data_IF_858584858028
#
_entry.id   IF_858584858028
#
_cell.length_a   1.000
_cell.length_b   1.000
_cell.length_c   1.000
_cell.angle_alpha   90.00
_cell.angle_beta   90.00
_cell.angle_gamma   90.00
#
_symmetry.space_group_name_H-M   'P 1'
#
loop_
_entity.id
_entity.type
_entity.pdbx_description
1 polymer ?
#
# COMPACT_ATOMS: atom_id res chain seq x y z
N UNK A 1 -18.31 -30.21 6.85
CA UNK A 1 -17.33 -30.14 8.18
C UNK A 1 -16.28 -30.90 7.24
N UNK A 2 -15.66 -31.58 7.18
CA UNK A 2 -15.25 -32.33 6.32
C UNK A 2 -14.50 -32.11 5.21
N UNK A 3 -15.58 -31.43 4.23
CA UNK A 3 -15.08 -30.63 3.01
C UNK A 3 -14.05 -29.80 3.14
N UNK A 4 -14.53 -28.31 4.06
CA UNK A 4 -13.91 -27.37 4.37
C UNK A 4 -12.21 -27.95 4.84
N UNK A 5 -12.44 -28.81 5.29
CA UNK A 5 -10.44 -29.35 5.27
C UNK A 5 -10.03 -29.57 4.24
N UNK A 6 -11.00 -30.34 3.16
CA UNK A 6 -10.45 -30.40 2.13
C UNK A 6 -10.06 -29.32 0.95
N UNK A 7 -10.69 -28.10 1.36
CA UNK A 7 -10.12 -27.02 0.67
C UNK A 7 -8.40 -26.22 0.71
N UNK A 8 -8.11 -26.53 1.59
CA UNK A 8 -6.89 -26.10 2.28
C UNK A 8 -6.06 -27.48 2.41
N UNK A 9 -6.29 -28.30 2.54
CA UNK A 9 -5.48 -29.61 2.99
C UNK A 9 -5.19 -30.53 1.66
N UNK A 10 -6.28 -30.10 0.65
CA UNK A 10 -6.39 -31.10 -0.92
C UNK A 10 -5.60 -29.96 -2.17
N UNK A 11 -5.66 -28.89 -1.46
CA UNK A 11 -5.15 -28.07 -2.85
C UNK A 11 -3.55 -28.47 -2.66
N UNK A 12 -3.50 -29.46 -3.71
CA UNK A 12 -1.97 -29.70 -4.53
C UNK A 12 -1.75 -28.28 -5.12
N UNK A 13 -0.50 -27.36 -4.29
CA UNK A 13 0.05 -26.27 -4.93
C UNK A 13 1.15 -26.75 -5.94
N UNK A 14 0.97 -27.19 -7.54
CA UNK A 14 2.33 -27.31 -7.66
C UNK A 14 3.00 -26.06 -8.43
N UNK A 15 3.97 -26.32 -7.84
CA UNK A 15 5.19 -25.52 -8.32
C UNK A 15 4.97 -25.16 -9.57
N UNK A 16 5.50 -23.98 -10.72
CA UNK A 16 5.59 -24.51 -12.42
C UNK A 16 6.32 -24.91 -12.75
N UNK A 17 5.94 -25.71 -13.73
CA UNK A 17 5.88 -27.21 -14.22
C UNK A 17 7.53 -27.17 -14.68
N UNK A 18 8.55 -26.18 -15.06
CA UNK A 18 9.23 -25.41 -15.18
C UNK A 18 10.68 -25.49 -14.11
N UNK A 19 10.01 -25.60 -13.07
CA UNK A 19 11.07 -25.73 -11.98
C UNK A 19 10.71 -26.82 -11.18
N UNK A 20 9.87 -27.77 -11.45
CA UNK A 20 10.16 -29.37 -11.34
C UNK A 20 10.18 -29.65 -9.59
N UNK A 21 9.87 -28.21 -8.58
CA UNK A 21 10.24 -28.18 -7.51
C UNK A 21 8.65 -28.99 -6.88
N UNK A 22 8.98 -30.24 -5.91
CA UNK A 22 7.81 -31.09 -5.09
C UNK A 22 7.56 -29.73 -4.43
N UNK A 23 5.75 -29.32 -3.94
CA UNK A 23 5.38 -28.34 -2.66
C UNK A 23 5.21 -29.44 -1.59
N UNK A 24 5.55 -28.60 -0.57
CA UNK A 24 5.49 -29.37 0.59
C UNK A 24 4.07 -29.60 1.09
N UNK A 25 3.52 -30.73 1.27
CA UNK A 25 2.37 -31.20 1.57
C UNK A 25 2.25 -31.51 3.70
N UNK A 26 1.47 -30.71 4.20
CA UNK A 26 1.78 -30.56 5.41
C UNK A 26 -0.35 -30.38 5.79
N UNK A 27 -0.38 -30.50 7.24
CA UNK A 27 -1.93 -30.08 7.61
C UNK A 27 -1.68 -28.78 8.35
N UNK A 28 -1.49 -27.82 8.07
CA UNK A 28 -0.92 -26.75 8.49
C UNK A 28 -2.43 -25.79 8.62
N UNK A 29 -3.36 -26.47 7.35
CA UNK A 29 -4.68 -25.23 7.70
C UNK A 29 -5.88 -26.34 8.36
N UNK A 30 -6.37 -25.86 9.89
CA UNK A 30 -7.47 -26.34 10.37
C UNK A 30 -8.56 -25.95 10.40
N UNK A 31 -9.48 -26.18 10.65
CA UNK A 31 -11.07 -25.91 10.83
C UNK A 31 -10.61 -24.22 11.47
N UNK A 32 -11.77 -23.40 11.12
CA UNK A 32 -11.64 -22.22 11.86
C UNK A 32 -12.60 -22.34 13.07
N UNK A 33 -12.62 -21.29 13.60
CA UNK A 33 -13.61 -21.14 15.07
C UNK A 33 -14.45 -21.33 14.72
N UNK A 34 -15.83 -21.83 14.89
CA UNK A 34 -17.11 -22.13 14.50
C UNK A 34 -17.89 -20.60 15.09
N UNK A 35 -17.36 -19.78 15.57
CA UNK A 35 -17.85 -18.13 15.30
C UNK A 35 -17.48 -17.56 14.64
N UNK A 36 -16.29 -17.59 13.74
CA UNK A 36 -15.57 -16.85 12.76
C UNK A 36 -16.25 -17.83 11.48
N UNK A 37 -16.09 -18.90 11.72
CA UNK A 37 -16.84 -19.71 10.15
C UNK A 37 -18.45 -19.23 9.83
N UNK A 38 -19.03 -19.14 10.89
CA UNK A 38 -20.12 -18.79 10.69
C UNK A 38 -20.39 -17.41 10.48
N UNK A 39 -19.67 -16.06 11.20
CA UNK A 39 -19.83 -14.71 11.02
C UNK A 39 -19.44 -14.70 9.42
N UNK A 40 -18.07 -15.37 8.80
CA UNK A 40 -18.08 -15.14 7.25
C UNK A 40 -18.61 -15.72 6.36
N UNK A 41 -19.12 -17.45 6.79
CA UNK A 41 -20.40 -17.97 6.23
C UNK A 41 -21.67 -17.20 5.62
N UNK A 42 -21.69 -16.38 6.57
CA UNK A 42 -22.70 -14.99 5.77
C UNK A 42 -22.74 -14.06 4.64
N UNK A 43 -21.01 -13.77 3.97
CA UNK A 43 -20.54 -13.40 3.24
C UNK A 43 -20.01 -14.26 2.17
N UNK A 44 -19.88 -15.43 2.35
CA UNK A 44 -19.18 -16.37 1.42
C UNK A 44 -18.08 -17.49 2.39
N UNK A 45 -18.48 -18.34 2.97
CA UNK A 45 -18.01 -19.59 3.21
C UNK A 45 -16.97 -19.68 3.34
N UNK A 46 -16.00 -18.06 4.03
CA UNK A 46 -14.75 -17.99 4.25
C UNK A 46 -14.24 -19.07 5.60
N UNK A 47 -13.20 -19.84 5.25
CA UNK A 47 -12.25 -21.00 6.60
C UNK A 47 -11.54 -19.78 6.86
N UNK A 48 -11.35 -19.77 8.28
CA UNK A 48 -10.21 -19.81 9.52
C UNK A 48 -9.93 -20.85 9.82
N UNK A 49 -8.30 -20.89 9.61
CA UNK A 49 -7.60 -21.66 10.19
C UNK A 49 -5.98 -21.19 10.64
N UNK A 50 -5.43 -22.08 11.45
CA UNK A 50 -3.54 -21.48 11.57
C UNK A 50 -2.76 -21.17 10.77
N UNK A 51 -1.80 -20.46 10.48
CA UNK A 51 -1.28 -19.67 9.56
C UNK A 51 -0.24 -20.14 10.04
N UNK A 52 0.57 -20.77 8.75
CA UNK A 52 2.14 -20.53 8.82
C UNK A 52 2.68 -19.82 8.72
N UNK A 53 3.53 -19.22 9.86
CA UNK A 53 4.23 -18.02 9.89
C UNK A 53 6.09 -18.50 9.92
N UNK A 54 6.21 -19.05 10.43
CA UNK A 54 8.04 -19.58 10.59
C UNK A 54 8.71 -18.69 11.21
N UNK A 55 9.75 -18.85 11.73
CA UNK A 55 10.68 -17.72 11.93
C UNK A 55 10.46 -16.15 11.80
N UNK A 56 10.48 -15.74 10.61
CA UNK A 56 10.57 -14.88 9.93
C UNK A 56 9.03 -14.13 10.17
N UNK A 57 8.07 -14.64 9.97
CA UNK A 57 6.56 -14.66 9.98
C UNK A 57 6.45 -13.96 12.18
N UNK A 58 7.24 -14.98 12.51
CA UNK A 58 6.77 -14.76 14.20
C UNK A 58 7.74 -13.01 14.66
N UNK A 59 8.92 -13.51 14.22
CA UNK A 59 9.65 -11.74 14.31
C UNK A 59 9.14 -10.69 13.54
N UNK A 60 8.40 -10.90 12.41
CA UNK A 60 7.67 -9.58 11.76
C UNK A 60 6.73 -9.59 12.68
N UNK A 61 5.75 -10.29 13.23
CA UNK A 61 4.76 -9.82 14.33
C UNK A 61 5.12 -9.14 15.68
N UNK A 62 5.99 -9.93 16.17
CA UNK A 62 6.55 -9.56 17.51
C UNK A 62 7.14 -7.78 17.22
N UNK A 63 7.82 -7.67 16.05
CA UNK A 63 8.20 -6.46 15.38
C UNK A 63 7.05 -5.76 15.15
N UNK A 64 6.20 -5.96 15.24
CA UNK A 64 4.95 -5.11 14.73
C UNK A 64 4.10 -4.63 15.61
N UNK A 65 3.75 -5.99 16.81
CA UNK A 65 3.40 -5.37 18.09
C UNK A 65 4.35 -4.49 19.15
N UNK A 66 5.59 -4.91 18.88
CA UNK A 66 6.09 -3.59 19.90
C UNK A 66 6.40 -2.12 19.06
N UNK A 67 5.85 -2.23 17.62
CA UNK A 67 5.66 -0.86 17.47
C UNK A 67 4.28 -0.07 17.81
N UNK A 68 3.39 -1.03 17.38
CA UNK A 68 1.73 -0.70 17.82
C UNK A 68 1.85 -0.22 19.55
N UNK A 69 2.67 -1.32 20.40
CA UNK A 69 2.79 -0.63 21.77
C UNK A 69 3.00 0.62 21.89
N UNK A 70 4.55 1.00 21.84
CA UNK A 70 4.96 1.99 21.80
C UNK A 70 4.02 3.24 21.22
N UNK A 71 3.42 3.28 20.18
CA UNK A 71 2.63 4.07 19.45
C UNK A 71 1.34 4.33 20.38
N UNK A 72 0.74 3.05 20.66
CA UNK A 72 -0.63 3.53 21.41
C UNK A 72 -0.44 3.63 23.37
N UNK A 73 0.88 3.12 23.29
CA UNK A 73 1.65 3.71 24.99
C UNK A 73 1.92 5.32 25.00
N UNK A 74 2.16 5.64 24.31
CA UNK A 74 2.83 7.19 23.87
C UNK A 74 1.24 7.97 23.80
N UNK A 75 0.48 7.46 22.76
CA UNK A 75 -0.87 8.34 23.08
C UNK A 75 -1.60 8.11 24.05
N UNK A 76 -1.94 6.99 24.94
CA UNK A 76 -2.54 6.69 26.16
C UNK A 76 -1.76 7.70 27.61
N UNK A 77 -0.51 7.81 27.34
CA UNK A 77 -0.02 8.53 28.47
C UNK A 77 0.02 10.11 27.95
N UNK A 78 -0.06 10.56 27.11
CA UNK A 78 -0.14 11.76 26.34
C UNK A 78 -1.98 12.33 26.56
N UNK A 79 -2.97 11.54 27.04
CA UNK A 79 -4.54 11.83 28.15
C UNK A 79 -4.03 11.80 29.48
N UNK A 80 -3.08 11.40 29.96
CA UNK A 80 -2.63 11.18 31.35
C UNK A 80 -3.13 9.64 31.65
N UNK A 81 -3.07 8.79 31.09
CA UNK A 81 -3.31 7.19 31.16
C UNK A 81 -4.73 7.32 31.64
N UNK A 82 -5.74 7.77 31.37
CA UNK A 82 -7.25 8.10 31.21
C UNK A 82 -7.77 7.11 30.02
N UNK A 83 -8.01 5.54 30.53
CA UNK A 83 -8.57 5.07 29.43
C UNK A 83 -9.94 5.56 28.32
N UNK A 84 -10.92 6.41 28.83
CA UNK A 84 -12.42 6.76 28.74
C UNK A 84 -11.57 7.99 27.42
N UNK A 85 -10.61 8.88 27.61
CA UNK A 85 -10.23 9.81 26.94
C UNK A 85 -9.27 9.17 25.83
N UNK A 86 -8.24 8.32 26.16
CA UNK A 86 -7.82 7.62 25.26
C UNK A 86 -8.64 7.18 24.04
N UNK A 87 -9.91 6.31 24.37
CA UNK A 87 -10.74 5.89 23.12
C UNK A 87 -11.61 7.28 22.75
N UNK A 88 -11.50 7.99 23.47
CA UNK A 88 -12.58 9.37 22.99
C UNK A 88 -11.91 9.88 22.03
N UNK A 89 -11.01 10.60 22.22
CA UNK A 89 -9.79 11.44 21.19
C UNK A 89 -8.62 10.54 20.51
N UNK A 90 -8.90 9.41 20.26
CA UNK A 90 -8.10 8.21 20.01
C UNK A 90 -7.50 8.73 18.70
N UNK A 91 -8.35 9.15 17.56
CA UNK A 91 -8.20 9.84 15.85
C UNK A 91 -7.35 10.64 16.15
N UNK A 92 -7.02 12.20 17.21
CA UNK A 92 -6.93 12.87 17.33
C UNK A 92 -5.40 13.02 17.90
N UNK A 93 -5.16 11.60 18.42
CA UNK A 93 -3.68 11.26 19.20
C UNK A 93 -2.41 10.95 17.93
N UNK A 94 -1.39 11.51 18.49
CA UNK A 94 -0.13 11.07 17.67
C UNK A 94 1.33 10.60 18.55
N UNK A 95 2.10 9.98 17.82
CA UNK A 95 3.54 10.19 18.25
C UNK A 95 4.08 11.09 17.30
N UNK A 96 4.68 12.21 17.72
CA UNK A 96 5.31 12.53 16.72
C UNK A 96 7.04 12.56 16.57
N UNK A 97 7.42 12.49 15.35
CA UNK A 97 8.92 12.78 15.19
C UNK A 97 9.64 13.56 15.80
N UNK A 98 11.24 13.66 16.18
CA UNK A 98 11.39 14.57 16.59
C UNK A 98 11.85 16.07 16.03
N UNK A 99 11.77 16.97 16.66
CA UNK A 99 11.74 18.43 16.31
C UNK A 99 13.01 18.65 15.34
N UNK A 100 12.87 19.16 14.24
CA UNK A 100 14.04 19.74 12.95
C UNK A 100 15.03 20.30 13.57
N UNK A 101 15.20 20.96 14.96
CA UNK A 101 15.99 21.45 15.30
C UNK A 101 16.90 19.93 16.09
N UNK A 102 16.90 18.77 16.17
CA UNK A 102 17.42 17.96 16.30
C UNK A 102 17.87 16.86 15.07
N UNK A 103 17.86 17.64 14.04
CA UNK A 103 18.73 17.17 12.56
C UNK A 103 18.13 15.63 12.63
N UNK A 104 19.07 14.78 12.32
CA UNK A 104 18.96 13.27 11.97
C UNK A 104 19.98 12.70 13.28
N UNK A 105 19.62 13.29 14.49
CA UNK A 105 20.11 12.51 15.28
C UNK A 105 19.38 11.39 15.62
N UNK A 106 19.80 9.91 16.07
CA UNK A 106 19.02 9.09 16.46
C UNK A 106 19.04 8.41 17.62
N UNK A 107 19.07 9.54 18.73
CA UNK A 107 19.24 9.44 19.49
C UNK A 107 18.76 10.63 20.92
N UNK A 108 17.72 11.46 20.09
CA UNK A 108 16.62 12.06 20.84
C UNK A 108 16.28 11.47 22.54
N UNK A 109 16.04 12.59 23.47
CA UNK A 109 15.24 12.36 24.60
C UNK A 109 13.75 11.23 23.95
N UNK A 110 13.51 10.09 24.71
CA UNK A 110 12.32 9.48 24.87
C UNK A 110 11.19 10.56 24.21
N UNK A 111 10.84 11.24 24.81
CA UNK A 111 9.59 11.82 24.92
C UNK A 111 9.70 13.32 23.96
N UNK A 112 10.43 13.72 23.53
CA UNK A 112 11.02 14.34 22.31
C UNK A 112 11.48 13.77 21.01
N UNK A 113 10.96 12.69 21.00
CA UNK A 113 10.72 11.94 19.35
C UNK A 113 11.56 10.62 19.30
N UNK A 114 12.13 10.69 20.50
CA UNK A 114 12.78 9.44 20.52
C UNK A 114 12.35 7.89 20.60
N UNK A 115 11.10 8.06 21.14
CA UNK A 115 9.89 7.07 20.89
C UNK A 115 9.13 6.49 19.41
N UNK A 116 9.13 7.86 18.55
CA UNK A 116 9.07 7.96 17.24
C UNK A 116 9.65 6.99 16.44
N UNK A 117 11.44 7.04 16.43
CA UNK A 117 12.50 6.41 16.19
C UNK A 117 12.43 5.44 15.93
N UNK A 118 12.16 5.18 17.48
CA UNK A 118 12.15 3.12 18.36
C UNK A 118 10.63 2.70 17.63
N UNK A 119 9.77 3.16 17.50
CA UNK A 119 8.41 2.65 17.17
C UNK A 119 8.81 2.45 15.52
N UNK A 120 9.39 3.89 14.55
CA UNK A 120 9.67 3.53 12.89
C UNK A 120 10.33 2.29 13.02
N UNK A 121 11.66 2.16 13.84
CA UNK A 121 12.54 1.08 13.60
C UNK A 121 11.48 -0.36 13.60
N UNK A 122 10.58 -0.78 14.46
CA UNK A 122 10.20 -1.68 15.02
C UNK A 122 9.51 -2.01 13.52
N UNK A 123 8.87 -1.05 13.17
CA UNK A 123 7.88 -1.14 12.28
C UNK A 123 8.53 -1.32 10.83
N UNK A 124 9.49 -1.02 10.40
CA UNK A 124 10.30 -1.18 9.30
C UNK A 124 10.98 -2.79 9.39
N UNK A 125 11.47 -2.65 10.21
CA UNK A 125 11.92 -4.26 10.51
C UNK A 125 10.68 -5.41 10.28
N UNK A 126 9.66 -4.73 10.88
CA UNK A 126 8.29 -5.94 10.84
C UNK A 126 7.80 -6.13 9.12
N UNK A 127 8.07 -4.90 8.62
CA UNK A 127 7.97 -4.84 6.77
C UNK A 127 8.62 -5.53 6.27
N UNK A 128 9.70 -4.93 6.46
CA UNK A 128 10.92 -6.01 5.60
C UNK A 128 10.86 -7.88 6.34
N UNK A 129 10.80 -8.21 7.22
CA UNK A 129 10.97 -9.61 7.83
C UNK A 129 9.86 -10.04 7.35
N UNK A 130 7.92 -9.84 6.83
CA UNK A 130 7.06 -10.02 6.20
C UNK A 130 7.51 -10.18 5.04
N UNK A 131 8.13 -9.17 3.84
CA UNK A 131 8.54 -9.06 2.96
C UNK A 131 9.75 -10.13 2.55
N UNK A 132 10.14 -10.79 3.46
CA UNK A 132 11.71 -11.79 3.33
C UNK A 132 10.60 -13.46 3.75
N UNK A 133 9.57 -13.16 4.58
CA UNK A 133 8.33 -14.17 4.30
C UNK A 133 7.49 -14.70 3.36
N UNK A 134 7.58 -13.35 2.48
CA UNK A 134 6.65 -13.81 1.57
C UNK A 134 7.39 -14.27 0.59
N UNK A 135 8.72 -14.14 0.45
CA UNK A 135 9.19 -14.23 -1.17
C UNK A 135 9.81 -15.70 -0.33
N UNK A 136 10.27 -15.90 0.70
CA UNK A 136 10.82 -17.44 0.95
C UNK A 136 9.42 -17.91 0.64
N UNK A 137 8.56 -18.11 1.23
CA UNK A 137 7.10 -18.83 1.45
C UNK A 137 7.03 -19.44 0.05
N UNK A 138 7.22 -18.59 -1.42
CA UNK A 138 6.68 -18.53 -2.35
C UNK A 138 7.46 -19.07 -2.83
N UNK A 139 8.93 -19.30 -2.56
CA UNK A 139 10.00 -20.02 -3.13
C UNK A 139 10.36 -21.49 -2.94
N UNK A 140 9.88 -21.55 -1.58
CA UNK A 140 9.45 -22.81 -0.63
C UNK A 140 8.13 -23.93 -1.95
N UNK A 141 7.14 -22.85 -2.37
CA UNK A 141 6.48 -23.26 -2.94
C UNK A 141 6.39 -24.08 -3.89
N UNK A 142 7.71 -23.44 -4.50
CA UNK A 142 7.83 -23.68 -5.92
C UNK A 142 6.91 -22.19 -7.16
N UNK A 143 6.64 -21.28 -6.45
CA UNK A 143 6.14 -20.08 -6.97
C UNK A 143 6.47 -19.00 -7.14
N UNK A 144 6.29 -17.91 -8.50
CA UNK A 144 7.00 -16.80 -8.45
C UNK A 144 6.83 -15.91 -7.27
N UNK A 145 7.92 -15.04 -7.45
CA UNK A 145 8.20 -14.18 -5.74
C UNK A 145 7.46 -12.77 -6.17
N UNK A 146 6.11 -12.47 -7.08
CA UNK A 146 5.86 -11.39 -7.77
C UNK A 146 4.81 -10.62 -6.42
N UNK A 147 4.17 -11.44 -5.67
CA UNK A 147 3.62 -11.04 -4.79
C UNK A 147 4.42 -9.98 -3.57
N UNK A 148 5.67 -10.95 -3.22
CA UNK A 148 6.72 -10.42 -2.32
C UNK A 148 7.03 -9.02 -3.10
N UNK A 149 7.32 -8.93 -4.25
CA UNK A 149 7.87 -7.62 -4.88
C UNK A 149 6.76 -6.63 -4.96
N UNK A 150 5.33 -7.29 -5.53
CA UNK A 150 4.38 -5.86 -5.02
C UNK A 150 4.15 -5.00 -3.66
N UNK A 151 4.35 -6.08 -2.82
CA UNK A 151 4.63 -5.34 -1.11
C UNK A 151 5.59 -4.97 -1.27
N UNK A 152 6.85 -4.89 -1.62
CA UNK A 152 8.36 -4.19 -1.51
C UNK A 152 8.06 -2.99 -1.91
N UNK A 153 6.63 -2.49 -3.85
CA UNK A 153 6.66 -1.69 -4.01
C UNK A 153 5.77 -0.76 -2.75
N UNK A 154 5.41 -1.34 -1.76
CA UNK A 154 4.40 -0.64 -0.66
C UNK A 154 5.67 0.10 0.49
N UNK A 155 6.55 -1.11 0.66
CA UNK A 155 7.50 -0.75 1.36
C UNK A 155 7.89 0.06 1.30
N UNK A 156 8.70 0.48 -0.41
CA UNK A 156 9.00 2.14 -1.09
C UNK A 156 9.01 2.80 -0.77
N UNK A 157 7.52 3.35 -0.84
CA UNK A 157 6.65 4.55 -0.77
C UNK A 157 6.61 4.95 1.01
N UNK A 158 6.22 3.44 2.00
CA UNK A 158 6.59 4.10 3.31
C UNK A 158 8.31 4.57 3.28
N UNK A 159 8.97 3.80 3.30
CA UNK A 159 10.61 4.16 3.22
C UNK A 159 10.68 5.73 2.93
N UNK A 160 10.30 6.18 1.55
CA UNK A 160 10.36 7.21 1.25
C UNK A 160 9.77 8.45 2.27
N UNK A 161 8.54 8.45 2.88
CA UNK A 161 7.64 9.06 3.55
C UNK A 161 8.65 9.10 4.84
N UNK A 162 8.87 8.06 5.73
CA UNK A 162 9.75 8.19 6.61
C UNK A 162 11.58 7.88 7.27
N UNK A 163 11.67 7.71 6.20
CA UNK A 163 13.26 7.84 6.13
C UNK A 163 14.21 8.23 4.96
N UNK A 164 14.01 7.82 3.47
CA UNK A 164 14.57 8.82 2.43
C UNK A 164 14.36 9.72 2.63
N UNK A 165 13.39 10.33 2.39
CA UNK A 165 12.64 12.21 2.51
C UNK A 165 13.41 13.00 3.60
N UNK A 166 13.21 13.01 4.86
CA UNK A 166 14.14 13.46 5.85
C UNK A 166 15.06 13.10 5.83
N UNK A 167 16.03 12.21 5.50
CA UNK A 167 17.59 11.82 5.29
C UNK A 167 17.67 13.04 3.98
N UNK A 168 17.18 12.95 2.93
CA UNK A 168 17.45 13.92 2.05
C UNK A 168 17.28 15.80 2.56
N UNK A 169 16.24 15.63 3.21
CA UNK A 169 15.72 17.09 3.85
C UNK A 169 16.43 17.33 5.15
N UNK A 170 17.30 16.47 6.14
CA UNK A 170 18.34 16.74 6.97
C UNK A 170 17.61 16.28 8.15
N UNK A 171 16.42 16.20 7.96
CA UNK A 171 15.74 16.16 9.81
C UNK A 171 14.74 14.99 9.77
N UNK A 172 14.48 14.08 11.31
CA UNK A 172 13.56 13.41 11.02
C UNK A 172 12.02 13.93 11.24
N UNK A 173 12.09 15.13 11.48
CA UNK A 173 10.89 16.38 12.03
C UNK A 173 9.82 16.63 10.29
N UNK A 174 10.56 16.35 9.57
CA UNK A 174 10.05 16.46 7.68
C UNK A 174 9.31 14.80 7.59
N UNK A 175 9.58 13.97 8.49
CA UNK A 175 8.19 12.50 8.26
C UNK A 175 6.97 12.83 9.19
N UNK A 176 5.93 12.30 8.68
CA UNK A 176 5.04 11.86 9.03
C UNK A 176 4.60 11.57 10.81
N UNK A 177 4.00 11.85 11.14
CA UNK A 177 3.41 11.52 12.49
C UNK A 177 2.95 9.94 12.33
N UNK A 178 2.95 9.52 13.63
CA UNK A 178 1.77 8.63 13.64
C UNK A 178 0.34 8.65 14.36
N UNK A 179 -0.24 8.37 13.75
CA UNK A 179 -1.50 9.15 14.02
C UNK A 179 -2.43 8.72 12.87
N UNK A 180 -4.20 8.85 13.06
CA UNK A 180 -5.14 8.98 12.37
C UNK A 180 -5.09 9.88 11.78
N UNK A 181 -5.82 11.15 12.52
CA UNK A 181 -5.79 12.59 11.86
C UNK A 181 -4.82 13.49 11.56
N UNK A 182 -3.47 12.86 12.51
CA UNK A 182 -2.38 13.88 12.50
C UNK A 182 -1.85 13.26 11.38
N UNK A 183 -1.43 12.49 10.99
CA UNK A 183 -0.86 11.85 9.44
C UNK A 183 -1.54 12.29 8.07
N UNK A 184 -2.57 12.51 8.17
CA UNK A 184 -3.55 13.48 7.58
C UNK A 184 -3.20 14.91 7.47
N UNK A 185 -3.31 15.46 8.86
CA UNK A 185 -2.87 17.08 8.84
C UNK A 185 -1.25 17.37 8.33
N UNK A 186 -0.67 16.47 8.38
CA UNK A 186 1.00 16.62 7.92
C UNK A 186 0.68 16.41 6.16
N UNK A 187 0.24 15.56 5.52
CA UNK A 187 -0.32 15.80 3.97
C UNK A 187 -0.82 17.07 4.23
N UNK A 188 -1.81 17.89 4.38
CA UNK A 188 -2.21 18.93 4.52
C UNK A 188 -0.92 20.07 4.36
N UNK A 189 -0.52 19.84 5.05
CA UNK A 189 0.77 20.80 5.53
C UNK A 189 2.45 20.79 4.18
N UNK A 190 2.05 19.64 3.90
CA UNK A 190 3.08 19.05 3.04
C UNK A 190 2.46 19.55 1.37
N UNK A 191 1.07 19.22 1.63
CA UNK A 191 0.79 19.77 -0.03
C UNK A 191 0.82 21.70 -0.03
N UNK A 192 0.39 22.21 1.13
CA UNK A 192 0.53 23.88 1.39
C UNK A 192 2.11 24.01 0.88
N UNK A 193 3.07 23.57 1.26
CA UNK A 193 4.32 24.09 1.87
C UNK A 193 4.60 23.56 -0.04
N UNK A 194 4.39 22.84 -0.64
CA UNK A 194 5.19 22.23 -2.42
C UNK A 194 4.45 22.89 -3.03
N UNK A 195 3.23 23.99 -3.07
CA UNK A 195 2.92 24.65 -3.92
C UNK A 195 1.56 23.82 -3.95
N UNK A 196 0.96 23.02 -3.38
CA UNK A 196 -0.54 22.16 -3.94
C UNK A 196 0.21 20.93 -4.43
N UNK A 197 -0.13 19.69 -3.60
CA UNK A 197 0.03 18.16 -4.48
C UNK A 197 -0.51 17.83 -5.43
N UNK A 198 -1.45 18.61 -5.81
CA UNK A 198 -2.33 18.57 -7.23
C UNK A 198 -1.65 18.63 -7.97
N UNK A 199 -0.92 19.36 -8.10
CA UNK A 199 0.42 19.82 -9.28
C UNK A 199 1.35 18.79 -9.47
N UNK A 200 1.63 17.85 -8.48
CA UNK A 200 2.78 16.99 -8.51
C UNK A 200 2.38 16.04 -9.59
N UNK A 201 3.53 15.84 -10.73
CA UNK A 201 3.31 15.23 -12.11
C UNK A 201 3.27 13.61 -11.17
N UNK A 202 4.03 13.18 -10.42
CA UNK A 202 4.11 12.05 -9.82
C UNK A 202 3.23 11.30 -9.19
N UNK A 203 2.33 12.60 -8.10
CA UNK A 203 0.78 12.03 -7.90
C UNK A 203 -0.23 12.08 -8.20
N UNK A 204 0.43 12.51 -9.91
CA UNK A 204 -0.88 12.62 -10.83
C UNK A 204 -0.55 11.07 -11.37
N UNK A 205 0.68 10.68 -12.11
CA UNK A 205 0.43 9.32 -12.12
C UNK A 205 0.29 8.65 -11.19
N UNK A 206 0.35 8.49 -9.83
CA UNK A 206 0.03 7.64 -8.66
C UNK A 206 -1.37 7.53 -8.43
N UNK A 207 -1.73 8.39 -8.71
CA UNK A 207 -3.65 8.39 -8.73
C UNK A 207 -3.83 7.75 -9.99
N UNK A 208 -3.22 8.06 -11.12
CA UNK A 208 -3.97 7.30 -12.68
C UNK A 208 -3.51 5.42 -12.31
N UNK A 209 -2.48 5.31 -11.57
CA UNK A 209 -2.44 4.05 -11.50
C UNK A 209 -3.23 2.71 -10.37
N UNK A 210 -3.76 4.08 -9.32
CA UNK A 210 -4.19 3.52 -8.53
C UNK A 210 -5.44 3.29 -8.48
N UNK A 211 -6.72 3.90 -9.71
CA UNK A 211 -7.41 3.97 -10.41
C UNK A 211 -7.71 3.16 -11.12
N UNK A 212 -6.63 2.89 -11.94
CA UNK A 212 -6.25 2.05 -12.92
C UNK A 212 -6.56 0.34 -12.35
N UNK A 213 -5.67 0.16 -11.33
CA UNK A 213 -5.59 -0.85 -10.17
C UNK A 213 -6.99 -0.87 -9.94
N UNK A 214 -7.91 -0.63 -9.29
CA UNK A 214 -9.46 -0.21 -9.06
C UNK A 214 -10.34 -0.66 -10.20
N UNK A 215 -10.07 -0.08 -11.46
CA UNK A 215 -10.48 -0.74 -12.10
C UNK A 215 -10.81 -1.83 -12.55
N UNK A 216 -9.47 -1.97 -13.13
CA UNK A 216 -8.71 -3.87 -13.18
C UNK A 216 -9.39 -4.92 -12.83
N UNK A 217 -9.55 -4.49 -10.84
CA UNK A 217 -9.84 -5.33 -9.98
C UNK A 217 -11.14 -5.23 -10.40
N UNK A 218 -11.96 -4.67 -10.67
CA UNK A 218 -13.31 -4.39 -10.71
C UNK A 218 -13.86 -5.45 -12.03
N UNK A 219 -13.02 -4.89 -12.89
CA UNK A 219 -13.37 -5.87 -14.62
C UNK A 219 -12.79 -7.11 -14.25
N UNK A 220 -11.98 -7.39 -13.70
CA UNK A 220 -11.41 -8.86 -13.90
C UNK A 220 -12.42 -9.86 -13.00
N UNK A 221 -12.79 -9.07 -11.53
CA UNK A 221 -13.71 -10.25 -10.54
C UNK A 221 -15.07 -10.08 -11.46
N UNK A 222 -15.74 -8.94 -12.10
CA UNK A 222 -17.21 -8.86 -13.24
C UNK A 222 -16.60 -10.38 -14.28
N UNK A 223 -15.21 -10.18 -14.72
CA UNK A 223 -15.08 -10.93 -16.04
C UNK A 223 -15.15 -12.68 -15.08
N UNK A 224 -14.98 -12.88 -13.99
CA UNK A 224 -14.66 -14.12 -13.85
C UNK A 224 -15.81 -15.01 -13.10
N UNK A 225 -16.41 -13.88 -12.60
CA UNK A 225 -18.15 -14.39 -12.00
C UNK A 225 -18.85 -14.54 -13.31
N UNK A 226 -18.42 -13.90 -14.62
CA UNK A 226 -19.75 -13.70 -15.83
C UNK A 226 -18.95 -15.02 -16.43
N UNK A 227 -17.87 -15.55 -16.43
CA UNK A 227 -17.07 -16.91 -17.24
C UNK A 227 -17.21 -17.80 -15.91
N UNK A 228 -17.86 -17.91 -14.96
CA UNK A 228 -17.68 -18.96 -14.06
C UNK A 228 -17.70 -20.41 -14.41
N UNK A 229 -18.86 -20.43 -14.86
CA UNK A 229 -19.93 -21.50 -15.07
C UNK A 229 -19.13 -22.01 -16.44
N UNK A 230 -17.96 -21.32 -17.31
CA UNK A 230 -17.46 -22.58 -18.13
C UNK A 230 -16.15 -22.54 -17.56
N UNK A 231 -15.49 -22.23 -16.37
CA UNK A 231 -14.38 -22.65 -15.49
C UNK A 231 -13.98 -21.19 -15.27
N UNK A 232 -14.25 -20.21 -15.12
CA UNK A 232 -13.04 -18.89 -15.27
C UNK A 232 -12.64 -18.44 -13.97
N UNK A 233 -13.54 -19.19 -12.77
CA UNK A 233 -13.07 -18.92 -11.80
C UNK A 233 -11.70 -19.93 -11.20
N UNK A 234 -11.41 -20.91 -11.95
CA UNK A 234 -10.38 -22.17 -11.92
C UNK A 234 -9.49 -21.69 -13.15
N UNK A 235 -8.60 -20.52 -12.91
CA UNK A 235 -7.34 -20.08 -13.66
C UNK A 235 -6.70 -20.81 -14.21
N UNK A 236 -5.87 -21.55 -12.65
CA UNK A 236 -4.43 -22.24 -12.67
C UNK A 236 -4.95 -23.60 -13.26
N UNK A 237 -6.44 -24.26 -12.65
CA UNK A 237 -6.85 -25.30 -13.78
C UNK A 237 -6.56 -24.97 -15.14
N UNK A 238 -7.49 -23.63 -15.84
CA UNK A 238 -7.53 -23.77 -17.26
C UNK A 238 -6.03 -23.62 -17.81
N UNK A 239 -5.08 -23.56 -17.09
CA UNK A 239 -3.74 -23.22 -17.95
C UNK A 239 -3.27 -24.67 -17.94
N UNK A 240 -3.57 -25.70 -17.99
CA UNK A 240 -3.34 -27.71 -18.07
C UNK A 240 -4.25 -28.04 -18.76
N UNK A 241 -5.38 -27.62 -18.49
CA UNK A 241 -6.64 -28.12 -19.06
C UNK A 241 -7.71 -26.73 -19.31
N UNK A 242 -7.32 -26.64 -20.80
CA UNK A 242 -7.71 -24.86 -21.34
C UNK A 242 -9.43 -25.42 -21.32
N UNK A 243 -10.49 -24.75 -20.73
CA UNK A 243 -11.69 -24.78 -21.52
C UNK A 243 -11.86 -23.60 -22.44
N UNK A 244 -13.86 -23.10 -22.39
CA UNK A 244 -13.66 -21.96 -23.32
C UNK A 244 -14.11 -20.66 -22.50
N UNK A 245 -13.00 -20.82 -21.16
CA UNK A 245 -14.02 -19.69 -19.90
C UNK A 245 -13.02 -18.22 -20.31
N UNK A 246 -11.66 -18.72 -20.60
CA UNK A 246 -10.51 -17.27 -21.13
C UNK A 246 -11.33 -16.65 -22.46
N UNK A 247 -11.38 -17.53 -23.66
CA UNK A 247 -11.89 -16.95 -25.06
C UNK A 247 -12.96 -16.10 -24.71
N UNK A 248 -13.69 -16.77 -24.34
CA UNK A 248 -15.51 -15.60 -23.86
C UNK A 248 -15.11 -14.75 -23.33
N UNK A 249 -14.24 -14.58 -22.11
CA UNK A 249 -13.86 -13.03 -21.55
C UNK A 249 -13.23 -12.33 -22.75
N UNK A 250 -12.49 -12.59 -23.19
CA UNK A 250 -11.67 -11.88 -23.94
C UNK A 250 -12.43 -11.65 -24.99
N UNK A 251 -12.90 -12.13 -25.90
CA UNK A 251 -14.27 -12.02 -26.93
C UNK A 251 -15.27 -11.05 -26.32
N UNK A 252 -16.16 -10.55 -25.06
CA UNK A 252 -16.54 -9.98 -24.54
C UNK A 252 -16.09 -8.27 -24.81
N UNK A 253 -14.95 -8.17 -24.08
CA UNK A 253 -14.09 -7.12 -24.32
C UNK A 253 -13.60 -6.86 -25.36
N UNK A 254 -13.18 -7.67 -26.50
CA UNK A 254 -12.64 -7.21 -27.59
C UNK A 254 -14.07 -7.00 -28.61
N UNK A 255 -15.08 -6.84 -28.29
CA UNK A 255 -16.64 -6.43 -29.06
C UNK A 255 -16.89 -5.51 -28.25
N UNK A 256 -16.69 -4.84 -27.09
CA UNK A 256 -16.93 -4.34 -26.38
C UNK A 256 -16.25 -2.92 -25.98
N UNK A 257 -14.77 -3.12 -26.63
CA UNK A 257 -13.88 -1.82 -26.14
C UNK A 257 -12.86 -1.58 -27.69
N UNK A 258 -12.95 -2.62 -28.21
CA UNK A 258 -12.28 -2.70 -29.15
C UNK A 258 -10.52 -3.60 -29.11
N UNK A 259 -10.14 -3.85 -28.07
CA UNK A 259 -8.95 -4.64 -27.43
C UNK A 259 -9.50 -5.26 -26.20
N UNK A 260 -8.52 -6.33 -26.07
CA UNK A 260 -8.87 -6.90 -24.88
C UNK A 260 -7.06 -7.77 -24.50
N UNK A 261 -7.36 -8.05 -23.16
CA UNK A 261 -6.10 -9.20 -22.42
C UNK A 261 -6.21 -10.91 -22.64
N UNK A 262 -5.63 -11.37 -22.31
CA UNK A 262 -5.42 -12.74 -22.39
C UNK A 262 -5.78 -13.13 -20.86
N UNK A 263 -5.98 -14.34 -20.53
CA UNK A 263 -6.28 -14.55 -19.06
C UNK A 263 -4.48 -14.65 -18.07
N UNK A 264 -3.38 -15.04 -18.88
CA UNK A 264 -2.32 -14.47 -18.08
C UNK A 264 -2.11 -12.76 -18.03
N UNK A 265 -2.32 -12.35 -19.33
CA UNK A 265 -1.88 -11.43 -19.39
C UNK A 265 -2.35 -9.74 -18.67
N UNK A 266 -3.84 -10.17 -18.37
CA UNK A 266 -4.33 -9.36 -17.73
C UNK A 266 -3.76 -9.09 -16.24
N UNK A 267 -3.09 -10.33 -15.74
CA UNK A 267 -2.44 -10.59 -14.11
C UNK A 267 -1.64 -9.36 -14.53
N UNK A 268 -0.90 -9.91 -15.71
CA UNK A 268 0.66 -8.72 -15.63
C UNK A 268 0.08 -7.22 -15.45
N UNK A 269 -1.50 -6.45 -16.51
CA UNK A 269 -1.20 -5.69 -15.96
C UNK A 269 -1.64 -5.00 -14.71
N UNK A 270 -2.58 -6.04 -14.10
CA UNK A 270 -2.87 -5.86 -12.85
C UNK A 270 -1.73 -5.48 -12.04
N UNK A 271 -1.18 -6.45 -11.97
CA UNK A 271 0.60 -6.53 -11.25
C UNK A 271 1.34 -4.79 -11.46
N UNK A 272 1.41 -4.59 -12.67
CA UNK A 272 2.46 -3.61 -12.82
C UNK A 272 1.81 -2.30 -12.23
N UNK A 273 0.16 -2.13 -12.57
CA UNK A 273 -0.34 -0.89 -12.52
C UNK A 273 -0.72 -0.66 -10.85
N UNK A 274 -0.77 -2.22 -9.59
CA UNK A 274 -0.76 -2.22 -7.88
C UNK A 274 0.53 -1.66 -7.84
N UNK A 275 1.90 -1.96 -8.46
CA UNK A 275 3.29 -1.81 -8.41
C UNK A 275 3.98 -0.27 -8.94
N UNK A 276 3.16 0.00 -9.83
CA UNK A 276 3.75 1.44 -9.94
C UNK A 276 2.77 3.02 -9.45
N UNK A 277 1.63 2.44 -8.65
CA UNK A 277 1.02 3.17 -7.80
C UNK A 277 2.32 3.92 -6.55
N UNK A 278 2.55 2.73 -5.61
CA UNK A 278 3.65 3.01 -4.56
C UNK A 278 4.81 3.98 -5.32
N UNK A 279 5.29 3.41 -6.31
CA UNK A 279 6.56 3.23 -6.95
C UNK A 279 6.61 4.71 -7.36
N UNK A 280 5.55 5.36 -8.00
CA UNK A 280 5.91 6.56 -8.88
C UNK A 280 5.37 7.72 -7.66
N UNK A 281 4.48 7.38 -6.46
CA UNK A 281 3.94 8.79 -5.29
C UNK A 281 5.52 7.73 -4.89
N UNK A 282 6.29 7.28 -4.81
CA UNK A 282 7.40 7.44 -3.77
C UNK A 282 8.41 8.16 -4.26
N UNK A 283 8.80 8.18 -5.49
CA UNK A 283 9.72 9.04 -6.12
C UNK A 283 9.27 10.46 -6.29
N UNK A 284 7.85 10.62 -6.37
CA UNK A 284 7.71 12.25 -5.96
C UNK A 284 7.55 12.51 -4.66
N UNK A 285 7.72 11.80 -4.25
CA UNK A 285 8.33 12.08 -2.51
C UNK A 285 9.31 13.00 -2.36
N UNK A 286 10.12 11.86 -2.97
CA UNK A 286 11.52 12.17 -2.99
C UNK A 286 12.18 13.55 -3.56
N UNK A 287 11.18 13.91 -4.74
CA UNK A 287 11.67 14.99 -5.55
C UNK A 287 11.03 16.21 -4.50
N UNK A 288 10.01 16.47 -4.23
CA UNK A 288 9.14 17.06 -3.57
C UNK A 288 10.22 17.88 -2.63
N UNK A 289 10.59 19.39 -2.61
CA UNK A 289 11.58 19.75 -1.45
C UNK A 289 13.11 20.06 -1.54
N UNK A 290 13.29 18.74 -2.88
CA UNK A 290 14.74 18.33 -2.78
C UNK A 290 15.59 19.17 -4.13
N UNK A 291 14.48 18.41 -4.89
CA UNK A 291 14.31 18.95 -6.36
C UNK A 291 13.20 19.79 -7.05
N UNK A 292 12.15 19.99 -6.89
CA UNK A 292 11.71 20.52 -6.97
C UNK A 292 11.07 21.14 -5.45
N UNK A 293 10.94 22.48 -5.69
CA UNK A 293 10.00 23.15 -4.02
C UNK A 293 8.81 23.41 -4.41
N UNK A 294 8.12 24.04 -5.37
CA UNK A 294 6.72 24.32 -5.52
C UNK A 294 6.06 23.38 -6.98
N UNK A 295 5.52 22.56 -6.74
CA UNK A 295 4.87 22.24 -7.88
C UNK A 295 3.89 23.03 -8.82
N UNK A 296 3.42 23.69 -8.27
CA UNK A 296 2.48 24.79 -8.65
C UNK A 296 3.25 25.46 -9.67
N UNK A 297 4.20 26.13 -8.91
CA UNK A 297 5.48 27.13 -10.03
C UNK A 297 5.75 26.32 -11.09
N UNK A 298 6.41 25.07 -10.97
CA UNK A 298 6.86 24.49 -11.48
C UNK A 298 5.63 24.11 -13.07
N UNK A 299 4.77 24.04 -12.78
CA UNK A 299 3.71 23.61 -13.62
C UNK A 299 3.20 24.90 -14.63
N UNK A 300 3.38 26.11 -13.69
CA UNK A 300 2.95 27.65 -14.61
C UNK A 300 4.32 28.00 -15.15
N UNK A 301 5.39 27.38 -15.13
CA UNK A 301 6.54 28.03 -15.51
C UNK A 301 6.78 26.90 -17.15
N UNK A 302 6.56 25.85 -16.44
CA UNK A 302 6.84 24.82 -17.73
C UNK A 302 4.69 24.72 -18.76
N UNK A 303 3.84 25.29 -18.49
CA UNK A 303 2.69 25.84 -19.37
C UNK A 303 2.00 24.99 -19.11
N UNK A 304 1.61 23.87 -18.08
CA UNK A 304 1.01 22.71 -17.89
C UNK A 304 0.02 23.00 -16.78
N UNK A 305 -0.22 24.32 -16.69
CA UNK A 305 -1.81 24.87 -15.66
C UNK A 305 -2.56 25.22 -16.00
N UNK A 306 -2.81 24.91 -17.51
CA UNK A 306 -4.16 26.12 -18.29
C UNK A 306 -5.31 26.28 -17.53
N UNK A 307 -5.77 25.77 -15.99
CA UNK A 307 -6.57 26.00 -15.70
C UNK A 307 -6.62 27.14 -14.90
N UNK A 308 -5.33 27.69 -14.54
CA UNK A 308 -4.67 29.04 -13.85
C UNK A 308 -5.65 30.29 -14.37
N UNK A 309 -5.29 30.13 -15.86
CA UNK A 309 -5.14 31.49 -16.69
C UNK A 309 -7.38 31.37 -16.47
N UNK A 310 -7.79 30.49 -16.47
CA UNK A 310 -9.29 30.35 -16.69
C UNK A 310 -10.28 31.00 -15.20
N UNK A 311 -9.42 30.52 -13.87
CA UNK A 311 -9.83 30.81 -12.61
C UNK A 311 -9.31 32.20 -11.94
N UNK A 312 -8.16 32.43 -12.54
CA UNK A 312 -7.23 33.42 -11.94
C UNK A 312 -7.11 34.70 -13.10
N UNK A 313 -7.16 34.54 -14.10
CA UNK A 313 -6.82 35.55 -15.20
C UNK A 313 -5.31 35.25 -15.88
N UNK A 314 -4.95 35.81 -16.88
CA UNK A 314 -3.67 36.04 -17.44
C UNK A 314 -2.54 36.67 -16.81
N UNK A 315 -1.19 35.71 -16.44
CA UNK A 315 -0.59 36.11 -15.21
C UNK A 315 0.62 36.41 -15.74
N UNK A 316 1.01 37.65 -16.17
CA UNK A 316 2.50 37.54 -16.84
C UNK A 316 3.48 37.33 -16.07
N UNK A 317 3.62 37.47 -14.62
CA UNK A 317 4.29 36.48 -13.60
C UNK A 317 4.32 35.57 -12.78
N UNK A 318 4.58 34.63 -13.12
CA UNK A 318 4.58 33.27 -12.65
C UNK A 318 4.84 33.46 -10.60
N UNK A 319 5.90 34.42 -10.68
CA UNK A 319 5.70 34.49 -9.07
C UNK A 319 4.91 35.57 -8.43
N UNK A 320 3.78 36.49 -8.90
CA UNK A 320 2.86 37.48 -8.80
C UNK A 320 1.56 36.12 -8.98
N UNK A 321 1.65 34.98 -9.12
CA UNK A 321 0.87 34.24 -9.52
C UNK A 321 1.03 33.62 -8.57
N UNK A 322 1.70 32.83 -7.87
CA UNK A 322 2.17 32.30 -6.53
C UNK A 322 1.29 32.81 -5.18
N UNK A 323 2.04 34.50 -5.40
CA UNK A 323 1.58 34.99 -4.26
C UNK A 323 0.51 35.36 -3.86
N UNK A 324 -0.76 35.46 -5.69
CA UNK A 324 -1.91 35.66 -5.33
C UNK A 324 -2.83 34.40 -4.92
N UNK A 325 -2.51 33.03 -5.57
CA UNK A 325 -2.69 31.76 -4.88
C UNK A 325 -2.68 31.02 -3.37
N UNK A 326 -1.91 32.29 -2.69
CA UNK A 326 -1.45 32.12 -1.58
C UNK A 326 -2.11 32.56 -0.49
N UNK A 327 -2.64 34.37 -1.08
CA UNK A 327 -3.54 35.12 -0.55
C UNK A 327 -4.88 34.71 -0.77
N UNK A 328 -5.59 34.22 -1.73
CA UNK A 328 -7.03 34.13 -1.96
C UNK A 328 -7.46 32.83 -1.51
N UNK A 329 -6.49 32.35 -0.63
CA UNK A 329 -7.40 31.08 0.14
C UNK A 329 -7.45 31.57 1.55
N UNK A 330 -7.27 32.43 2.16
CA UNK A 330 -8.32 33.25 3.20
C UNK A 330 -9.53 33.18 3.37
#
# INVERSE_FOLDING_TARGET
MAEYQNIFTRVQIRGPAHHGVPVPQGPWVREGTPIFSYLLGQIGNAQIGPVYLGTLGVASLISGFIAIEIIGLNMWASVGWNPILFVRDLPWLALEPPSPAWGLRIMPPLAQGGWWLMAGFFLTASLILWFLRVHRRATQLGLGTHTAWAFASAIWLYLCLGFFRPILMGAWGEAPPFGIFPHLDWTVAFSLRCGNLYYDPFHMLSIVFLYGSVLLFAMHAATILAVSRFGGDKEVEQTVDRGTASERAALFWRWTMGFNATMESIHRWAWWFAVLTPLTGGIGILLTGTVVDDWFLWAVKHGVAPHYAAIYGNVADPAAAAQAATQGGK
#
